data_IF_092144448598
#
_entry.id   IF_092144448598
#
_cell.length_a   1.000
_cell.length_b   1.000
_cell.length_c   1.000
_cell.angle_alpha   90.00
_cell.angle_beta   90.00
_cell.angle_gamma   90.00
#
_symmetry.space_group_name_H-M   'P 1'
#
loop_
_entity.id
_entity.type
_entity.pdbx_description
1 polymer ?
#
# COMPACT_ATOMS: atom_id res chain seq x y z
N UNK A 1 16.66 -21.30 20.66
CA UNK A 1 17.08 -19.49 20.67
C UNK A 1 16.75 -19.59 19.15
N UNK A 2 16.10 -17.80 19.28
CA UNK A 2 15.33 -17.37 17.91
C UNK A 2 16.71 -17.05 17.18
N UNK A 3 16.70 -16.83 16.13
CA UNK A 3 18.01 -16.43 15.01
C UNK A 3 17.82 -14.94 14.74
N UNK A 4 18.60 -13.87 15.00
CA UNK A 4 18.29 -12.93 14.21
C UNK A 4 17.40 -12.49 13.54
N UNK A 5 17.46 -12.80 12.09
CA UNK A 5 16.78 -13.40 10.84
C UNK A 5 15.40 -13.36 11.49
N UNK A 6 15.39 -14.58 12.26
CA UNK A 6 14.16 -14.71 12.32
C UNK A 6 13.23 -13.96 13.36
N UNK A 7 13.82 -13.22 13.70
CA UNK A 7 13.47 -12.21 14.70
C UNK A 7 13.56 -10.87 14.08
N UNK A 8 13.78 -10.56 12.79
CA UNK A 8 13.99 -9.38 11.80
C UNK A 8 12.77 -9.62 11.08
N UNK A 9 12.67 -10.94 10.31
CA UNK A 9 11.42 -11.05 9.84
C UNK A 9 9.81 -11.35 9.98
N UNK A 10 9.77 -11.51 11.68
CA UNK A 10 8.83 -11.54 12.29
C UNK A 10 8.30 -10.14 12.53
N UNK A 11 9.33 -9.13 12.66
CA UNK A 11 8.89 -7.56 13.04
C UNK A 11 9.00 -7.14 11.33
N UNK A 12 8.92 -7.34 10.64
CA UNK A 12 8.92 -7.07 9.10
C UNK A 12 7.23 -7.20 8.84
N UNK A 13 7.06 -8.75 9.10
CA UNK A 13 5.71 -9.28 8.74
C UNK A 13 5.10 -8.53 9.71
N UNK A 14 4.98 -8.15 10.60
CA UNK A 14 4.21 -7.57 11.71
C UNK A 14 3.75 -6.11 11.55
N UNK A 15 5.30 -5.63 10.69
CA UNK A 15 4.98 -4.05 10.20
C UNK A 15 3.79 -3.99 9.34
N UNK A 16 4.25 -5.41 8.13
CA UNK A 16 4.09 -4.88 6.77
C UNK A 16 2.11 -5.25 7.20
N UNK A 17 1.58 -6.10 8.49
CA UNK A 17 0.21 -6.27 8.47
C UNK A 17 -0.29 -4.84 8.96
N UNK A 18 0.45 -4.05 10.12
CA UNK A 18 0.13 -2.99 10.19
C UNK A 18 -0.02 -2.21 9.17
N UNK A 19 0.51 -1.89 8.35
CA UNK A 19 0.21 -0.76 7.19
C UNK A 19 -0.74 -1.45 5.89
N UNK A 20 -0.69 -2.57 6.00
CA UNK A 20 -1.63 -3.41 5.09
C UNK A 20 -3.45 -2.88 5.42
N UNK A 21 -3.09 -3.05 7.13
CA UNK A 21 -4.43 -2.57 7.64
C UNK A 21 -5.37 -1.16 7.06
N UNK A 22 -4.26 -0.28 6.94
CA UNK A 22 -4.57 0.91 6.32
C UNK A 22 -4.92 1.28 4.94
N UNK A 23 -4.70 -0.27 4.05
CA UNK A 23 -4.52 -0.13 2.67
C UNK A 23 -6.25 -0.32 2.65
N UNK A 24 -6.75 -0.73 0.86
CA UNK A 24 -7.96 -0.38 0.55
C UNK A 24 -7.98 -2.12 0.48
N UNK A 25 -8.72 -2.96 0.79
CA UNK A 25 -9.10 -4.12 0.68
C UNK A 25 -8.48 -4.82 -0.26
N UNK A 26 -9.26 -4.27 -1.55
CA UNK A 26 -8.66 -4.96 -2.95
C UNK A 26 -7.13 -5.19 -2.80
N UNK A 27 -6.10 -4.51 -2.16
CA UNK A 27 -4.80 -4.24 -2.06
C UNK A 27 -4.10 -5.88 -1.55
N UNK A 28 -5.15 -6.65 -0.50
CA UNK A 28 -4.92 -7.84 -0.09
C UNK A 28 -4.42 -8.95 -1.34
N UNK A 29 -5.50 -8.89 -2.02
CA UNK A 29 -5.01 -9.38 -3.82
C UNK A 29 -4.04 -9.35 -3.91
N UNK A 30 -3.13 -8.46 -4.34
CA UNK A 30 -1.86 -7.73 -4.86
C UNK A 30 -1.20 -8.57 -3.80
N UNK A 31 -1.15 -8.39 -2.86
CA UNK A 31 0.11 -9.13 -1.88
C UNK A 31 -0.41 -10.55 -1.53
N UNK A 32 -1.27 -11.28 -1.83
CA UNK A 32 -1.11 -12.69 -1.78
C UNK A 32 -0.53 -13.20 -3.41
N UNK A 33 -0.92 -12.37 -4.36
CA UNK A 33 -0.37 -12.58 -5.54
C UNK A 33 1.00 -12.77 -5.63
N UNK A 34 1.68 -11.91 -4.86
CA UNK A 34 3.31 -11.83 -5.40
C UNK A 34 3.96 -12.31 -3.59
N UNK A 35 3.19 -13.23 -2.85
CA UNK A 35 3.49 -13.69 -1.67
C UNK A 35 4.95 -14.63 -1.81
N UNK A 36 4.54 -15.43 -3.13
CA UNK A 36 5.05 -16.57 -3.54
C UNK A 36 6.83 -15.84 -4.23
N UNK A 37 6.75 -15.16 -4.74
CA UNK A 37 7.97 -14.89 -5.72
C UNK A 37 8.72 -13.38 -4.94
N UNK A 38 8.37 -12.71 -3.72
CA UNK A 38 8.98 -11.49 -3.15
C UNK A 38 8.89 -12.02 -1.71
N UNK A 39 10.33 -11.47 -1.20
CA UNK A 39 10.35 -11.58 0.39
C UNK A 39 9.42 -10.68 0.95
N UNK A 40 9.24 -10.84 2.70
CA UNK A 40 8.55 -10.07 3.26
C UNK A 40 9.09 -8.85 3.23
N UNK A 41 10.24 -8.53 2.95
CA UNK A 41 11.09 -6.97 2.78
C UNK A 41 10.74 -6.26 1.76
N UNK A 42 10.54 -6.80 0.45
CA UNK A 42 10.26 -6.34 -0.90
C UNK A 42 8.83 -6.02 -0.53
N UNK A 43 8.06 -7.24 0.11
CA UNK A 43 6.93 -6.37 0.26
C UNK A 43 6.26 -5.45 1.42
N UNK A 44 7.04 -4.85 1.87
CA UNK A 44 6.73 -4.29 3.15
C UNK A 44 7.34 -3.13 2.55
N UNK A 45 8.09 -2.96 1.49
CA UNK A 45 8.64 -1.87 0.56
C UNK A 45 7.23 -1.45 -0.40
N UNK A 46 6.85 -2.16 -0.98
CA UNK A 46 5.82 -1.64 -1.41
C UNK A 46 4.70 -1.73 -0.96
N UNK A 47 4.42 -2.04 0.71
CA UNK A 47 3.53 -1.63 1.12
C UNK A 47 3.29 -0.09 2.05
N UNK A 48 4.89 0.53 1.96
CA UNK A 48 5.19 2.17 2.28
C UNK A 48 4.50 2.79 1.07
N UNK A 49 5.19 2.30 -0.42
CA UNK A 49 4.81 3.44 -1.38
C UNK A 49 3.66 3.41 -1.87
N UNK A 50 2.38 1.87 -1.61
CA UNK A 50 1.61 1.94 -1.65
C UNK A 50 1.06 3.19 -0.52
N UNK A 51 1.23 3.30 0.67
CA UNK A 51 0.80 3.97 1.79
C UNK A 51 0.65 5.21 1.17
N UNK A 52 2.22 6.20 0.64
CA UNK A 52 2.27 7.22 0.45
C UNK A 52 1.39 7.78 -0.85
N UNK A 53 1.19 6.63 -1.79
CA UNK A 53 0.57 6.85 -2.78
C UNK A 53 -0.96 7.51 -2.51
N UNK A 54 -1.77 6.33 -1.37
CA UNK A 54 -3.76 7.01 -1.16
C UNK A 54 -3.27 7.95 0.09
N UNK A 55 -2.34 7.87 0.55
CA UNK A 55 -2.49 9.13 1.40
C UNK A 55 -2.36 10.64 0.29
N UNK A 56 -1.65 10.76 -0.98
CA UNK A 56 -1.69 11.28 -1.58
C UNK A 56 -3.31 11.88 -2.15
N UNK A 57 -3.89 10.69 -2.46
CA UNK A 57 -4.98 10.54 -2.97
C UNK A 57 -6.14 11.08 -1.91
N UNK A 58 -5.73 11.09 -0.76
CA UNK A 58 -6.98 11.53 0.67
C UNK A 58 -6.49 12.93 0.32
N UNK A 59 -5.35 13.48 0.35
CA UNK A 59 -5.18 15.17 0.48
C UNK A 59 -5.30 15.77 -0.62
N UNK A 60 -5.30 15.07 -1.97
CA UNK A 60 -5.04 16.24 -3.21
C UNK A 60 -5.37 15.60 -4.39
N UNK A 61 -6.68 14.27 -4.54
CA UNK A 61 -7.08 13.90 -5.73
C UNK A 61 -9.23 14.46 -5.43
N UNK A 62 -9.22 15.20 -6.47
CA UNK A 62 -10.30 15.71 -6.36
C UNK A 62 -12.01 15.34 -6.05
N UNK A 63 -11.90 13.78 -6.57
CA UNK A 63 -13.42 12.98 -6.27
C UNK A 63 -13.05 12.11 -4.59
N UNK A 64 -11.91 11.96 -4.85
CA UNK A 64 -11.28 10.48 -3.73
C UNK A 64 -10.79 11.47 -2.49
N UNK A 65 -10.23 12.73 -2.50
CA UNK A 65 -9.94 13.42 -1.05
C UNK A 65 -10.93 13.13 -0.37
N UNK A 66 -10.04 13.20 0.78
CA UNK A 66 -10.83 12.79 1.82
C UNK A 66 -11.58 11.18 2.57
N UNK A 67 -11.64 10.32 1.56
CA UNK A 67 -12.24 9.36 2.11
C UNK A 67 -10.54 8.42 2.14
N UNK A 68 -11.18 8.19 3.43
CA UNK A 68 -10.00 7.00 4.05
C UNK A 68 -9.57 6.42 2.65
N UNK A 69 -8.09 5.49 3.12
CA UNK A 69 -7.96 4.67 2.03
C UNK A 69 -8.28 3.08 2.27
N UNK A 70 -8.59 2.53 3.59
CA UNK A 70 -9.60 1.81 3.85
C UNK A 70 -10.75 1.47 3.40
N UNK A 71 -11.10 2.14 2.82
CA UNK A 71 -12.86 2.81 2.50
C UNK A 71 -12.88 3.19 0.96
N UNK A 72 -12.18 3.17 0.61
CA UNK A 72 -11.73 2.88 -1.04
C UNK A 72 -11.75 1.78 -1.51
N UNK A 73 -13.14 1.19 -2.95
CA UNK A 73 -13.58 0.02 -3.35
C UNK A 73 -12.17 0.02 -4.70
N UNK A 74 -12.36 -1.00 -5.53
CA UNK A 74 -11.77 -1.11 -6.67
C UNK A 74 -12.35 -0.07 -7.88
N UNK A 75 -13.67 -0.10 -7.39
CA UNK A 75 -14.76 1.29 -8.17
C UNK A 75 -13.82 2.85 -7.94
N UNK A 76 -13.72 2.81 -7.18
CA UNK A 76 -12.83 4.25 -6.94
C UNK A 76 -11.54 4.35 -7.88
N UNK A 77 -11.36 3.48 -7.92
CA UNK A 77 -10.08 3.14 -8.90
C UNK A 77 -9.86 3.61 -10.36
N UNK A 78 -10.96 3.56 -10.90
CA UNK A 78 -11.35 4.41 -12.13
C UNK A 78 -11.73 5.56 -12.37
N UNK A 79 -11.63 6.11 -11.33
CA UNK A 79 -11.41 7.78 -10.98
C UNK A 79 -9.72 8.40 -10.99
N UNK A 80 -9.25 7.27 -11.11
CA UNK A 80 -7.86 7.91 -11.23
C UNK A 80 -6.97 7.82 -12.11
N UNK A 81 -6.62 8.73 -12.60
CA UNK A 81 -6.20 9.06 -14.76
C UNK A 81 -4.93 9.18 -14.58
N UNK A 82 -4.22 9.32 -15.73
CA UNK A 82 -2.89 9.19 -16.16
C UNK A 82 -2.27 10.36 -15.63
N UNK A 83 -3.46 11.37 -15.52
CA UNK A 83 -2.89 12.85 -15.14
C UNK A 83 -2.46 12.91 -14.11
N UNK A 84 -3.43 12.15 -13.22
CA UNK A 84 -3.04 11.99 -11.43
C UNK A 84 -2.18 11.18 -11.26
N UNK A 85 -1.58 10.10 -11.66
CA UNK A 85 -0.87 9.44 -11.27
C UNK A 85 0.96 10.41 -11.82
N UNK A 86 0.43 10.66 -13.37
CA UNK A 86 1.91 11.76 -13.45
C UNK A 86 2.04 13.53 -12.19
N UNK A 87 0.63 13.66 -11.76
CA UNK A 87 1.01 14.55 -10.86
C UNK A 87 1.56 14.50 -9.31
N UNK A 88 0.96 12.97 -9.05
CA UNK A 88 1.62 12.06 -8.19
C UNK A 88 3.13 12.30 -8.06
N UNK A 89 3.53 11.66 -9.27
CA UNK A 89 4.91 11.82 -9.54
C UNK A 89 5.27 13.01 -9.60
N UNK A 90 5.17 13.80 -9.91
CA UNK A 90 5.49 15.04 -10.01
C UNK A 90 5.39 15.55 -8.51
N UNK A 91 4.66 15.48 -7.39
CA UNK A 91 4.78 15.92 -6.16
C UNK A 91 6.13 15.06 -5.12
N UNK A 92 6.48 14.27 -5.63
CA UNK A 92 7.46 13.40 -4.52
C UNK A 92 9.10 14.20 -4.91
#
# INVERSE_FOLDING_TARGET
MSDYREELKNKETLRLREIQRELPSFVQAFFRGIAQTTSTKTRLAYAYDLRIFFRYLYEEHRTLGGIEPKDLTAAHLSEVTSEDIDAYFDSL
#
